data_IF_785644516997
#
_entry.id   IF_785644516997
#
_cell.length_a   1.000
_cell.length_b   1.000
_cell.length_c   1.000
_cell.angle_alpha   90.00
_cell.angle_beta   90.00
_cell.angle_gamma   90.00
#
_symmetry.space_group_name_H-M   'P 1'
#
loop_
_entity.id
_entity.type
_entity.pdbx_description
1 polymer ?
#
# COMPACT_ATOMS: atom_id res chain seq x y z
N UNK A 1 -29.65 -1.45 -36.02
CA UNK A 1 -28.56 -3.00 -36.89
C UNK A 1 -27.47 -2.80 -35.61
N UNK A 2 -26.97 -4.01 -35.10
CA UNK A 2 -27.67 -5.13 -34.86
C UNK A 2 -27.52 -6.00 -33.74
N UNK A 3 -28.53 -6.43 -33.39
CA UNK A 3 -28.81 -7.08 -31.68
C UNK A 3 -28.40 -8.90 -32.28
N UNK A 4 -27.27 -9.11 -31.16
CA UNK A 4 -26.77 -10.77 -30.24
C UNK A 4 -26.64 -10.44 -28.46
N UNK A 5 -27.57 -10.25 -28.07
CA UNK A 5 -28.45 -12.10 -27.58
C UNK A 5 -27.54 -13.01 -26.99
N UNK A 6 -27.58 -13.36 -25.55
CA UNK A 6 -28.02 -14.88 -25.50
C UNK A 6 -26.79 -15.62 -24.38
N UNK A 7 -26.47 -15.95 -23.58
CA UNK A 7 -25.71 -17.15 -23.07
C UNK A 7 -25.72 -17.20 -21.78
N UNK A 8 -27.40 -17.48 -21.06
CA UNK A 8 -27.18 -18.28 -19.23
C UNK A 8 -26.88 -19.88 -19.70
N UNK A 9 -26.00 -20.32 -19.18
CA UNK A 9 -26.12 -21.62 -18.61
C UNK A 9 -25.84 -22.09 -17.22
N UNK A 10 -26.49 -21.85 -16.44
CA UNK A 10 -26.20 -22.77 -14.87
C UNK A 10 -25.93 -24.20 -15.13
N UNK A 11 -25.67 -24.94 -14.54
CA UNK A 11 -25.36 -26.66 -14.26
C UNK A 11 -25.28 -26.51 -12.46
N UNK A 12 -26.11 -27.02 -11.99
CA UNK A 12 -26.31 -27.94 -11.05
C UNK A 12 -25.79 -29.20 -10.70
N UNK A 13 -25.43 -29.13 -9.62
CA UNK A 13 -24.96 -30.98 -9.10
C UNK A 13 -23.58 -30.91 -8.56
N UNK A 14 -23.68 -31.79 -7.73
CA UNK A 14 -24.44 -32.72 -6.81
C UNK A 14 -23.91 -32.52 -5.70
N UNK A 15 -24.94 -32.89 -4.31
CA UNK A 15 -24.74 -33.67 -3.17
C UNK A 15 -23.97 -34.97 -2.78
N UNK A 16 -23.09 -35.33 -2.09
CA UNK A 16 -22.60 -36.56 -1.57
C UNK A 16 -22.55 -36.67 -0.05
N UNK A 17 -23.02 -37.08 0.68
CA UNK A 17 -23.47 -37.05 1.79
C UNK A 17 -22.80 -38.46 2.53
N UNK A 18 -21.67 -38.10 3.10
CA UNK A 18 -20.91 -39.44 3.87
C UNK A 18 -20.80 -39.45 5.12
N UNK A 19 -21.83 -40.13 5.77
CA UNK A 19 -21.95 -40.53 6.41
C UNK A 19 -21.04 -41.30 7.37
N UNK A 20 -19.86 -41.04 8.15
CA UNK A 20 -19.34 -42.23 8.82
C UNK A 20 -19.92 -41.96 10.66
N UNK A 21 -19.99 -43.06 11.03
CA UNK A 21 -20.47 -43.56 12.25
C UNK A 21 -19.12 -44.06 13.07
N UNK A 22 -18.96 -43.36 14.00
CA UNK A 22 -17.54 -43.70 14.55
C UNK A 22 -17.65 -43.40 16.19
N UNK A 23 -17.72 -44.74 16.75
CA UNK A 23 -17.50 -45.31 18.28
C UNK A 23 -17.34 -44.18 19.13
N UNK A 24 -18.10 -44.11 20.50
CA UNK A 24 -17.62 -43.07 21.74
C UNK A 24 -16.40 -43.38 22.72
N UNK A 25 -15.38 -42.68 22.27
CA UNK A 25 -14.06 -43.04 23.48
C UNK A 25 -14.63 -42.59 24.62
N UNK A 26 -14.85 -43.21 25.76
CA UNK A 26 -15.03 -42.90 27.07
C UNK A 26 -13.19 -42.41 27.23
N UNK A 27 -13.53 -41.15 27.49
CA UNK A 27 -11.96 -40.23 28.16
C UNK A 27 -12.13 -40.25 29.61
N UNK A 28 -11.13 -41.06 29.67
CA UNK A 28 -10.82 -41.00 30.82
C UNK A 28 -10.18 -39.54 31.30
N UNK A 29 -10.49 -39.02 32.46
CA UNK A 29 -10.09 -37.70 33.00
C UNK A 29 -9.31 -38.18 33.97
N UNK A 30 -8.07 -37.55 33.41
CA UNK A 30 -6.79 -37.87 34.38
C UNK A 30 -6.69 -37.09 35.31
N UNK A 31 -6.62 -37.22 36.71
CA UNK A 31 -6.34 -36.19 38.01
C UNK A 31 -5.39 -34.96 37.07
N UNK A 32 -5.88 -33.57 37.36
CA UNK A 32 -4.95 -32.69 36.94
C UNK A 32 -4.14 -32.65 37.76
N UNK A 33 -2.44 -32.54 37.98
CA UNK A 33 -2.08 -31.82 39.17
C UNK A 33 -2.50 -30.77 39.35
N UNK A 34 -2.45 -30.05 40.52
CA UNK A 34 -2.69 -28.44 40.70
C UNK A 34 -1.13 -28.16 41.01
N UNK A 35 -0.32 -27.48 39.63
CA UNK A 35 1.06 -27.31 38.91
C UNK A 35 0.62 -26.17 38.21
N UNK A 36 0.32 -25.07 38.86
CA UNK A 36 0.29 -23.90 38.43
C UNK A 36 1.58 -23.51 38.07
N UNK A 37 1.81 -23.19 36.92
CA UNK A 37 2.66 -22.57 35.93
C UNK A 37 2.32 -21.20 36.02
N UNK A 38 2.66 -19.92 36.36
CA UNK A 38 2.71 -18.94 36.31
C UNK A 38 3.61 -18.66 35.67
N UNK A 39 3.40 -18.41 34.37
CA UNK A 39 4.93 -16.93 33.62
C UNK A 39 5.18 -17.38 32.65
N UNK A 40 4.39 -18.48 31.47
CA UNK A 40 4.76 -18.35 30.18
C UNK A 40 3.84 -16.89 29.48
N UNK A 41 4.60 -15.86 29.49
CA UNK A 41 4.22 -14.47 28.76
C UNK A 41 3.98 -15.11 27.20
N UNK A 42 3.01 -15.45 26.57
CA UNK A 42 2.78 -15.24 25.26
C UNK A 42 4.06 -15.07 24.50
N UNK A 43 4.55 -15.33 23.17
CA UNK A 43 5.42 -14.86 22.60
C UNK A 43 4.53 -13.33 22.05
N UNK A 44 5.15 -12.13 21.82
CA UNK A 44 4.64 -11.00 21.56
C UNK A 44 5.17 -11.28 19.89
N UNK A 45 3.73 -10.88 19.15
CA UNK A 45 4.14 -10.92 17.73
C UNK A 45 4.80 -9.55 17.41
N UNK A 46 6.13 -9.66 16.51
CA UNK A 46 6.35 -8.13 16.05
C UNK A 46 6.13 -8.25 14.84
N UNK A 47 5.10 -6.98 14.60
CA UNK A 47 4.61 -6.77 13.16
C UNK A 47 6.15 -5.50 12.88
N UNK A 48 6.66 -6.36 11.48
CA UNK A 48 7.12 -5.68 10.69
C UNK A 48 6.74 -4.15 9.90
N UNK A 49 5.84 -3.78 9.73
CA UNK A 49 4.97 -3.03 9.34
C UNK A 49 5.25 -3.19 7.46
N UNK A 50 5.15 -4.52 7.22
CA UNK A 50 5.99 -4.35 5.62
C UNK A 50 4.69 -3.74 5.16
N UNK A 51 4.90 -3.41 3.88
CA UNK A 51 3.70 -2.78 2.99
C UNK A 51 2.76 -4.29 2.46
N UNK A 52 1.75 -4.54 2.16
CA UNK A 52 1.82 -5.61 1.85
C UNK A 52 1.37 -5.75 0.13
N UNK A 53 1.87 -6.82 -0.28
CA UNK A 53 1.83 -7.03 -2.06
C UNK A 53 3.38 -6.76 -2.49
N UNK A 54 3.97 -5.88 -1.40
CA UNK A 54 5.08 -5.23 -2.64
C UNK A 54 6.12 -5.65 -3.50
N UNK A 55 6.09 -6.82 -3.56
CA UNK A 55 6.74 -7.11 -4.19
C UNK A 55 6.08 -7.43 -6.17
N UNK A 56 5.12 -7.63 -5.81
CA UNK A 56 4.04 -7.64 -6.84
C UNK A 56 3.46 -6.15 -7.63
N UNK A 57 3.47 -5.12 -6.69
CA UNK A 57 3.32 -3.94 -6.85
C UNK A 57 4.54 -3.19 -7.55
N UNK A 58 5.65 -3.89 -6.57
CA UNK A 58 6.50 -2.85 -7.44
C UNK A 58 6.86 -4.01 -9.18
N UNK A 59 6.11 -5.47 -9.37
CA UNK A 59 6.48 -5.73 -10.51
C UNK A 59 5.69 -4.80 -11.65
N UNK A 60 4.20 -5.01 -10.94
CA UNK A 60 3.36 -4.37 -12.11
C UNK A 60 2.75 -3.16 -12.13
N UNK A 61 3.58 -2.14 -10.96
CA UNK A 61 3.38 -0.99 -11.40
C UNK A 61 4.60 0.20 -10.83
N UNK A 62 5.83 -0.30 -10.62
CA UNK A 62 7.12 0.53 -10.97
C UNK A 62 7.30 1.15 -10.17
N UNK A 63 6.48 0.31 -8.56
CA UNK A 63 6.76 1.86 -7.30
C UNK A 63 7.33 0.64 -6.23
N UNK A 64 8.13 0.95 -5.35
CA UNK A 64 8.65 -0.13 -4.42
C UNK A 64 8.09 0.60 -3.15
N UNK A 65 6.90 0.29 -2.61
CA UNK A 65 6.03 0.10 -1.07
C UNK A 65 7.02 -0.56 -0.24
N UNK A 66 7.76 0.15 0.94
CA UNK A 66 8.56 -0.45 1.79
C UNK A 66 7.65 -1.15 2.88
N UNK A 67 7.31 0.00 4.07
CA UNK A 67 6.98 0.42 5.31
C UNK A 67 5.64 1.16 5.17
N UNK A 68 4.75 0.76 6.04
CA UNK A 68 3.99 2.05 6.77
C UNK A 68 2.80 1.59 7.87
N UNK A 69 2.28 2.80 8.23
CA UNK A 69 1.45 2.90 9.09
C UNK A 69 -0.09 2.00 8.77
N UNK A 70 -0.30 1.73 7.30
CA UNK A 70 -1.56 1.59 7.14
C UNK A 70 -2.91 2.93 6.79
N UNK A 71 -1.82 3.97 7.47
CA UNK A 71 -2.84 5.88 7.08
C UNK A 71 -2.97 6.05 5.57
N UNK A 72 -1.52 5.77 5.34
CA UNK A 72 -1.34 6.26 3.59
C UNK A 72 -1.15 4.84 2.64
N UNK A 73 -1.79 4.41 1.61
CA UNK A 73 -2.06 3.30 0.81
C UNK A 73 -2.42 3.59 -0.59
N UNK A 74 -1.23 3.33 -1.32
CA UNK A 74 -1.90 2.93 -3.05
C UNK A 74 -3.01 2.77 -3.39
N UNK A 75 -3.39 3.50 -4.33
CA UNK A 75 -4.71 3.38 -4.74
C UNK A 75 -4.85 3.50 -6.43
N UNK A 76 -6.01 3.19 -7.19
CA UNK A 76 -5.94 3.68 -8.32
C UNK A 76 -6.49 5.30 -8.43
N UNK A 77 -5.81 5.93 -8.92
CA UNK A 77 -5.78 7.24 -9.30
C UNK A 77 -7.32 7.72 -9.75
N UNK A 78 -8.81 8.38 -9.35
CA UNK A 78 -9.61 8.66 -9.36
C UNK A 78 -10.14 10.40 -8.97
N UNK A 79 -10.38 11.07 -9.98
CA UNK A 79 -10.39 12.84 -9.70
C UNK A 79 -11.75 13.09 -8.88
N UNK A 80 -12.36 11.89 -8.68
CA UNK A 80 -13.73 12.55 -8.29
C UNK A 80 -13.24 12.03 -6.25
N UNK A 81 -12.83 11.20 -5.90
CA UNK A 81 -11.75 11.05 -5.00
C UNK A 81 -10.69 12.21 -4.17
N UNK A 82 -11.06 12.59 -3.13
CA UNK A 82 -9.76 12.82 -2.49
C UNK A 82 -8.33 12.06 -2.01
N UNK A 83 -7.37 12.54 -2.87
CA UNK A 83 -6.19 11.77 -3.07
C UNK A 83 -5.12 12.82 -3.08
N UNK A 84 -3.90 12.11 -2.29
CA UNK A 84 -2.62 12.39 -2.67
C UNK A 84 -2.16 11.97 -4.06
N UNK A 85 -1.58 13.09 -4.70
CA UNK A 85 -1.26 12.91 -6.00
C UNK A 85 0.62 12.43 -6.03
N UNK A 86 1.22 11.77 -6.81
CA UNK A 86 2.73 12.08 -6.85
C UNK A 86 2.94 12.07 -7.90
N UNK A 87 2.99 13.32 -9.12
CA UNK A 87 3.19 13.22 -10.15
C UNK A 87 4.58 12.72 -10.92
N UNK A 88 4.88 11.71 -11.67
CA UNK A 88 6.18 11.04 -12.23
C UNK A 88 6.03 11.30 -13.84
N UNK A 89 7.95 11.53 -14.11
CA UNK A 89 8.08 11.52 -15.65
C UNK A 89 7.08 10.45 -16.47
N UNK A 90 6.18 10.48 -17.17
CA UNK A 90 5.68 10.07 -18.30
C UNK A 90 6.74 9.40 -19.09
N UNK A 91 7.48 7.95 -18.77
CA UNK A 91 8.30 7.80 -20.03
C UNK A 91 8.43 7.60 -21.58
N UNK A 92 9.17 7.64 -21.90
CA UNK A 92 9.76 7.31 -23.49
C UNK A 92 9.09 5.29 -23.42
N UNK A 93 8.39 5.32 -24.00
CA UNK A 93 8.37 4.07 -24.48
C UNK A 93 6.83 3.23 -23.26
N UNK A 94 6.12 4.29 -23.16
CA UNK A 94 4.40 3.71 -22.69
C UNK A 94 4.36 2.67 -21.57
N UNK A 95 5.21 2.81 -20.39
CA UNK A 95 5.03 2.04 -18.97
C UNK A 95 5.76 2.37 -18.34
N UNK A 96 5.04 4.14 -17.64
CA UNK A 96 5.39 4.80 -16.01
C UNK A 96 4.20 5.10 -15.87
N UNK A 97 3.55 5.56 -14.98
CA UNK A 97 2.00 6.06 -14.72
C UNK A 97 2.14 7.18 -14.59
N UNK A 98 1.83 7.98 -15.01
CA UNK A 98 1.90 9.35 -14.96
C UNK A 98 1.63 10.10 -13.60
N UNK A 99 1.33 9.28 -12.85
CA UNK A 99 1.02 9.60 -11.64
C UNK A 99 0.65 8.43 -10.66
N UNK A 100 1.10 8.45 -9.42
CA UNK A 100 0.58 7.55 -8.32
C UNK A 100 -0.38 8.32 -7.58
N UNK A 101 -1.30 7.74 -6.81
CA UNK A 101 -2.60 8.43 -6.03
C UNK A 101 -2.44 7.32 -4.61
N UNK A 102 -2.73 8.44 -3.38
CA UNK A 102 -2.36 7.59 -1.96
C UNK A 102 -3.59 8.18 -1.58
N UNK A 103 -4.23 6.91 -0.79
CA UNK A 103 -5.23 7.39 0.36
C UNK A 103 -5.07 7.74 1.14
N UNK A 104 -4.92 8.76 1.94
CA UNK A 104 -4.84 8.79 3.68
C UNK A 104 -6.55 8.67 4.16
N UNK A 105 -6.30 8.02 5.26
CA UNK A 105 -6.95 7.49 6.24
C UNK A 105 -7.45 8.40 7.64
N UNK A 106 -6.18 9.08 7.85
CA UNK A 106 -6.12 9.33 9.37
C UNK A 106 -5.34 10.88 8.91
N UNK A 107 -5.40 11.57 9.86
CA UNK A 107 -4.92 13.11 9.67
C UNK A 107 -3.31 13.03 10.06
N UNK A 108 -2.75 11.79 10.97
CA UNK A 108 -1.33 11.69 10.51
C UNK A 108 -1.20 10.17 9.68
N UNK A 109 -0.23 10.05 9.25
CA UNK A 109 -0.15 8.69 8.51
C UNK A 109 1.79 8.82 7.97
N UNK A 110 1.97 7.53 7.55
CA UNK A 110 3.45 7.11 7.25
C UNK A 110 3.35 6.03 6.02
N UNK A 111 4.58 6.29 5.36
CA UNK A 111 4.61 5.92 4.26
C UNK A 111 6.13 5.78 3.66
N UNK A 112 7.36 4.52 4.30
CA UNK A 112 8.37 4.70 3.50
C UNK A 112 8.15 3.80 1.53
N UNK A 113 8.96 4.68 0.42
CA UNK A 113 8.61 4.45 -0.66
C UNK A 113 9.59 4.18 -1.44
N UNK A 114 9.93 4.08 -2.80
CA UNK A 114 11.08 4.76 -3.53
C UNK A 114 10.25 4.59 -4.77
N UNK A 115 9.84 5.76 -5.25
CA UNK A 115 9.37 6.36 -6.41
C UNK A 115 10.31 7.01 -6.96
N UNK A 116 10.61 6.96 -8.39
CA UNK A 116 11.72 7.87 -8.80
C UNK A 116 10.96 8.52 -9.42
N UNK A 117 11.53 9.59 -10.58
CA UNK A 117 11.45 10.53 -11.23
C UNK A 117 10.18 11.19 -11.17
N UNK A 118 9.72 11.77 -10.01
CA UNK A 118 8.66 12.43 -9.20
C UNK A 118 9.21 13.84 -9.80
N UNK A 119 8.00 14.28 -9.73
CA UNK A 119 8.02 15.98 -10.92
C UNK A 119 6.91 17.18 -10.10
N UNK A 120 5.79 16.14 -9.59
CA UNK A 120 4.94 16.90 -8.49
C UNK A 120 4.55 15.86 -7.47
N UNK A 121 3.90 17.21 -6.71
CA UNK A 121 3.19 16.57 -5.41
C UNK A 121 1.76 17.40 -5.15
N UNK A 122 0.75 16.45 -5.36
CA UNK A 122 -0.49 17.17 -5.14
C UNK A 122 -1.48 16.90 -3.75
N UNK A 123 -1.88 17.70 -3.31
CA UNK A 123 -2.81 17.21 -2.10
C UNK A 123 -4.31 17.62 -2.36
N UNK A 124 -5.18 16.68 -1.77
CA UNK A 124 -6.67 17.22 -1.76
C UNK A 124 -6.87 17.44 -0.42
N UNK A 125 -7.37 17.04 0.65
CA UNK A 125 -7.38 17.28 1.71
C UNK A 125 -6.61 17.14 3.23
N UNK A 126 -5.68 16.40 2.66
CA UNK A 126 -4.53 16.30 3.94
C UNK A 126 -3.49 16.47 3.27
N UNK A 127 -2.54 17.72 4.09
CA UNK A 127 -1.25 18.10 3.72
C UNK A 127 -0.69 17.18 4.37
N UNK A 128 0.80 17.25 3.49
CA UNK A 128 2.20 16.21 3.58
C UNK A 128 3.35 16.78 3.96
N UNK A 129 4.23 16.39 4.02
CA UNK A 129 5.44 16.17 4.00
C UNK A 129 6.13 14.61 3.07
N UNK A 130 6.92 15.69 2.48
CA UNK A 130 7.34 14.46 1.56
C UNK A 130 8.92 14.28 1.69
N UNK A 131 9.81 13.69 1.33
CA UNK A 131 11.23 13.44 1.39
C UNK A 131 11.90 12.89 0.14
N UNK A 132 12.59 13.64 -0.52
CA UNK A 132 12.97 13.63 -1.57
C UNK A 132 14.61 13.63 -1.95
N UNK A 133 15.42 12.44 -2.86
CA UNK A 133 16.49 12.75 -2.62
C UNK A 133 16.67 12.72 -4.36
N UNK A 134 17.89 13.37 -4.56
CA UNK A 134 18.25 12.78 -5.97
C UNK A 134 18.63 12.01 -6.79
N UNK A 135 18.17 11.18 -7.47
CA UNK A 135 18.38 9.93 -8.21
C UNK A 135 19.65 9.83 -8.63
N UNK A 136 20.09 10.61 -8.98
CA UNK A 136 21.77 10.78 -9.40
C UNK A 136 22.66 10.50 -8.10
N UNK A 137 22.63 11.17 -7.02
CA UNK A 137 23.79 10.52 -5.92
C UNK A 137 22.55 10.14 -4.20
N UNK A 138 22.26 8.85 -4.34
CA UNK A 138 21.83 7.73 -3.61
C UNK A 138 22.37 8.26 -1.93
N UNK A 139 23.90 9.12 -1.81
CA UNK A 139 24.28 9.45 -0.75
C UNK A 139 23.76 10.71 0.00
N UNK A 140 23.57 11.42 -1.15
CA UNK A 140 22.97 12.83 -0.64
C UNK A 140 21.61 12.87 0.23
N UNK A 141 22.15 13.64 1.81
CA UNK A 141 20.71 13.66 2.59
C UNK A 141 19.47 13.66 1.68
N UNK A 142 18.27 13.42 2.36
CA UNK A 142 16.69 13.21 1.71
C UNK A 142 16.36 15.00 2.25
N UNK A 143 15.85 15.50 1.22
CA UNK A 143 15.05 17.21 1.45
C UNK A 143 13.47 17.30 1.96
N UNK A 144 13.26 17.90 2.64
CA UNK A 144 12.11 17.61 2.92
C UNK A 144 11.39 18.48 2.43
N UNK A 145 9.93 18.53 1.96
CA UNK A 145 8.99 19.09 0.42
C UNK A 145 7.73 19.23 1.68
N UNK A 146 7.26 19.90 2.17
CA UNK A 146 5.86 20.15 2.50
C UNK A 146 4.68 20.72 1.40
N UNK A 147 3.82 20.35 1.82
CA UNK A 147 2.51 20.79 0.65
C UNK A 147 1.33 21.06 1.38
N UNK A 148 0.71 21.98 1.47
CA UNK A 148 -0.74 22.29 2.48
C UNK A 148 -1.37 21.52 1.68
N UNK A 149 -2.49 21.56 2.48
CA UNK A 149 -3.80 20.89 1.78
C UNK A 149 -4.67 22.03 0.82
N UNK A 150 -4.85 21.07 -0.69
CA UNK A 150 -5.97 21.68 -1.70
C UNK A 150 -4.22 22.27 -2.34
N UNK A 151 -3.06 22.04 -2.03
CA UNK A 151 -1.69 22.40 -2.71
C UNK A 151 -1.47 21.48 -3.85
N UNK A 152 -0.31 22.12 -4.43
CA UNK A 152 0.71 22.07 -5.67
C UNK A 152 1.92 22.29 -5.42
N UNK A 153 2.99 21.20 -5.59
CA UNK A 153 4.09 21.99 -5.93
C UNK A 153 5.15 20.89 -6.81
N UNK A 154 5.89 21.36 -7.56
CA UNK A 154 6.74 20.80 -8.58
C UNK A 154 8.18 20.66 -7.74
N UNK A 155 8.59 19.49 -8.25
CA UNK A 155 9.86 19.37 -7.33
C UNK A 155 10.53 18.20 -8.69
N UNK A 156 11.88 17.93 -8.56
CA UNK A 156 12.69 17.17 -9.23
C UNK A 156 12.55 18.00 -10.50
N UNK A 157 13.06 16.93 -11.17
CA UNK A 157 12.12 17.49 -12.87
C UNK A 157 11.12 18.73 -13.35
N UNK A 158 10.18 18.52 -12.13
CA UNK A 158 8.90 19.56 -12.47
C UNK A 158 9.80 21.09 -12.24
N UNK A 159 10.76 21.30 -12.09
CA UNK A 159 10.95 22.49 -11.61
C UNK A 159 12.09 23.27 -12.88
N UNK A 160 12.63 24.26 -12.67
CA UNK A 160 13.25 24.66 -13.90
C UNK A 160 14.81 24.57 -13.66
N UNK A 161 15.69 23.82 -14.52
CA UNK A 161 16.87 22.94 -14.34
C UNK A 161 16.90 22.03 -13.22
N UNK A 162 15.78 21.32 -12.33
CA UNK A 162 15.79 20.21 -11.35
C UNK A 162 15.94 18.96 -11.94
N UNK A 163 16.79 18.47 -10.93
CA UNK A 163 17.46 16.89 -11.72
C UNK A 163 16.30 16.34 -10.95
N UNK A 164 16.48 14.58 -12.18
CA UNK A 164 15.78 13.59 -11.44
C UNK A 164 15.77 13.29 -10.00
N UNK A 165 14.56 13.12 -9.75
CA UNK A 165 14.48 12.71 -7.74
C UNK A 165 13.75 11.33 -7.28
N UNK A 166 14.16 10.93 -6.34
CA UNK A 166 13.03 9.79 -6.05
C UNK A 166 12.75 10.07 -4.30
N UNK A 167 11.04 9.83 -4.86
CA UNK A 167 10.52 9.73 -3.21
C UNK A 167 10.23 8.74 -2.53
N UNK A 168 11.07 9.20 -1.02
CA UNK A 168 11.54 8.40 -0.09
C UNK A 168 10.61 7.67 1.05
N UNK A 169 10.06 8.73 1.29
CA UNK A 169 8.66 8.74 2.51
C UNK A 169 7.79 9.94 2.00
N UNK A 170 6.55 9.54 2.22
CA UNK A 170 5.34 10.38 2.62
C UNK A 170 4.60 10.30 3.81
N UNK A 171 4.11 11.42 4.33
CA UNK A 171 3.53 11.80 5.75
C UNK A 171 2.39 12.47 6.00
N UNK A 172 1.05 12.30 6.12
CA UNK A 172 0.24 12.76 6.35
C UNK A 172 0.77 13.67 7.60
N UNK A 173 0.02 15.06 7.65
CA UNK A 173 0.40 16.39 9.08
C UNK A 173 -0.57 16.65 9.25
N UNK A 174 -1.93 16.86 8.64
CA UNK A 174 -3.61 17.53 9.59
C UNK A 174 -4.27 16.60 9.06
#
# INVERSE_FOLDING_TARGET
>A
MTSRMRGMLAVAGAAALMALVGVPVLASADPQPPGGSAGATPPSAVEDFAYPNADQIQRDQGIKLIKGDGHITLAACDASVQQIKVQTVQGQGGDVQGAYCFKATAKSGYLALELPRVIALETADHPISADLRPQADPSAPATTVNVDKNGYKSVGEGTAGGAPSVLLELRVTG
#
